data_IF_850492583310
#
_entry.id   IF_850492583310
#
_cell.length_a   1.000
_cell.length_b   1.000
_cell.length_c   1.000
_cell.angle_alpha   90.00
_cell.angle_beta   90.00
_cell.angle_gamma   90.00
#
_symmetry.space_group_name_H-M   'P 1'
#
loop_
_entity.id
_entity.type
_entity.pdbx_description
1 polymer ?
#
# COMPACT_ATOMS: atom_id res chain seq x y z
N UNK A 1 26.45 -19.43 3.29
CA UNK A 1 26.09 -19.39 4.46
C UNK A 1 25.15 -18.54 5.36
N UNK A 2 24.31 -19.67 5.47
CA UNK A 2 23.16 -18.84 6.25
C UNK A 2 22.48 -19.53 6.78
N UNK A 3 22.53 -19.87 8.57
CA UNK A 3 21.83 -20.51 9.12
C UNK A 3 19.94 -20.39 8.96
N UNK A 4 19.72 -21.15 8.79
CA UNK A 4 18.38 -21.56 8.92
C UNK A 4 17.86 -22.01 10.48
N UNK A 5 17.93 -21.56 11.17
CA UNK A 5 18.03 -21.85 12.80
C UNK A 5 16.42 -22.70 13.07
N UNK A 6 16.89 -24.14 12.81
CA UNK A 6 15.36 -24.86 13.05
C UNK A 6 15.44 -25.14 14.30
N UNK A 7 15.04 -24.85 15.39
CA UNK A 7 14.68 -25.37 16.83
C UNK A 7 13.83 -26.03 16.99
N UNK A 8 14.55 -27.31 17.72
CA UNK A 8 13.70 -28.55 17.82
C UNK A 8 12.60 -28.24 19.10
N UNK A 9 11.65 -28.43 18.81
CA UNK A 9 10.64 -27.85 20.07
C UNK A 9 10.45 -29.20 21.33
N UNK A 10 10.80 -28.94 21.89
CA UNK A 10 10.85 -30.13 23.03
C UNK A 10 9.00 -30.27 23.96
N UNK A 11 9.24 -31.79 23.62
CA UNK A 11 8.19 -32.10 24.16
C UNK A 11 8.23 -32.59 25.30
N UNK A 12 7.55 -31.28 26.30
CA UNK A 12 6.80 -31.55 27.89
C UNK A 12 7.56 -30.06 28.34
N UNK A 13 5.98 -29.52 28.07
CA UNK A 13 5.29 -28.70 29.36
C UNK A 13 3.71 -28.22 28.79
N UNK A 14 3.36 -27.88 29.58
CA UNK A 14 2.11 -27.79 29.06
C UNK A 14 2.02 -26.33 28.10
N UNK A 15 2.15 -26.27 27.68
CA UNK A 15 2.42 -24.40 27.00
C UNK A 15 1.12 -23.87 27.51
N UNK A 16 1.24 -22.74 28.65
CA UNK A 16 0.52 -21.95 29.17
C UNK A 16 0.77 -20.38 28.30
N UNK A 17 0.32 -20.70 26.94
CA UNK A 17 0.21 -19.21 26.36
C UNK A 17 -0.72 -19.52 25.14
N UNK A 18 -1.87 -19.64 25.65
CA UNK A 18 -2.81 -18.88 25.05
C UNK A 18 -2.66 -17.29 25.42
N UNK A 19 -2.63 -16.62 24.81
CA UNK A 19 -2.75 -14.94 24.92
C UNK A 19 -4.06 -14.68 25.29
N UNK A 20 -4.34 -14.23 26.81
CA UNK A 20 -5.45 -14.07 27.27
C UNK A 20 -5.93 -13.75 26.68
N UNK A 21 -7.63 -14.02 26.61
CA UNK A 21 -8.57 -12.63 26.13
C UNK A 21 -8.09 -11.70 26.04
N UNK A 22 -7.78 -10.88 25.00
CA UNK A 22 -7.72 -9.70 25.41
C UNK A 22 -8.20 -8.73 26.02
N UNK A 23 -9.90 -8.96 26.20
CA UNK A 23 -10.85 -8.17 27.05
C UNK A 23 -10.79 -8.52 29.00
N UNK A 24 -10.13 -9.57 28.85
CA UNK A 24 -9.67 -10.05 30.52
C UNK A 24 -9.91 -8.82 31.54
N UNK A 25 -8.69 -7.63 31.41
CA UNK A 25 -8.73 -6.46 31.58
C UNK A 25 -9.76 -5.49 32.04
N UNK A 26 -10.55 -5.64 30.87
CA UNK A 26 -11.58 -4.47 30.77
C UNK A 26 -12.98 -5.18 31.27
N UNK A 27 -12.99 -6.74 31.48
CA UNK A 27 -14.55 -7.06 31.87
C UNK A 27 -15.36 -6.93 33.09
N UNK A 28 -14.56 -6.11 34.12
CA UNK A 28 -14.97 -5.30 35.24
C UNK A 28 -16.42 -3.83 34.71
N UNK A 29 -15.12 -3.28 33.69
CA UNK A 29 -15.47 -1.49 32.90
C UNK A 29 -17.07 -1.97 32.08
N UNK A 30 -16.96 -3.10 31.66
CA UNK A 30 -18.45 -3.15 31.01
C UNK A 30 -20.01 -3.52 31.79
N UNK A 31 -19.24 -4.67 33.20
CA UNK A 31 -20.10 -4.33 34.27
C UNK A 31 -20.66 -3.03 35.06
N UNK A 32 -19.35 -2.16 34.94
CA UNK A 32 -19.73 -0.62 35.81
C UNK A 32 -20.51 0.18 34.67
N UNK A 33 -20.20 0.07 33.47
CA UNK A 33 -21.22 0.53 32.02
C UNK A 33 -22.41 0.13 32.45
N UNK A 34 -22.76 -0.90 32.43
CA UNK A 34 -24.38 -1.63 32.30
C UNK A 34 -24.62 -1.15 34.11
N UNK A 35 -24.26 -1.21 34.85
CA UNK A 35 -24.92 -0.46 36.24
C UNK A 35 -25.27 0.50 36.40
N UNK A 36 -24.50 1.44 35.59
CA UNK A 36 -24.45 2.98 35.57
C UNK A 36 -25.55 3.32 34.40
N UNK A 37 -26.28 2.69 33.71
CA UNK A 37 -26.98 2.89 32.40
C UNK A 37 -28.46 2.41 33.03
N UNK A 38 -28.18 1.27 33.86
CA UNK A 38 -29.10 0.79 34.46
C UNK A 38 -30.15 1.62 35.52
N UNK A 39 -28.77 2.18 36.49
CA UNK A 39 -28.53 3.24 37.76
C UNK A 39 -29.66 4.75 36.74
N UNK A 40 -29.15 4.74 36.03
CA UNK A 40 -29.65 6.39 35.07
C UNK A 40 -30.97 5.79 35.07
N UNK A 41 -31.41 4.61 34.45
CA UNK A 41 -32.84 4.76 33.52
C UNK A 41 -33.73 4.42 34.36
N UNK A 42 -33.60 3.69 35.74
CA UNK A 42 -34.20 3.54 36.89
C UNK A 42 -34.54 4.77 37.81
N UNK A 43 -33.41 5.78 37.59
CA UNK A 43 -33.45 6.88 38.38
C UNK A 43 -34.90 7.51 37.84
N UNK A 44 -34.94 7.69 36.23
CA UNK A 44 -35.43 8.08 35.58
C UNK A 44 -37.30 7.99 35.37
N UNK A 45 -36.87 6.42 35.66
CA UNK A 45 -38.13 5.10 35.97
C UNK A 45 -38.99 6.10 37.09
N UNK A 46 -38.23 5.62 38.50
CA UNK A 46 -38.35 6.15 39.40
C UNK A 46 -39.35 7.82 39.43
N UNK A 47 -38.32 8.66 38.99
CA UNK A 47 -38.83 9.93 38.92
C UNK A 47 -40.41 10.41 38.00
N UNK A 48 -40.25 9.52 37.07
CA UNK A 48 -41.73 9.43 35.92
C UNK A 48 -43.25 8.72 37.17
N UNK A 49 -42.81 7.70 37.91
CA UNK A 49 -43.43 6.65 38.25
C UNK A 49 -44.00 7.66 40.10
N UNK A 50 -42.89 8.23 40.19
CA UNK A 50 -43.65 9.11 41.58
C UNK A 50 -43.88 10.82 41.21
N UNK A 51 -45.33 10.87 41.21
CA UNK A 51 -45.96 12.23 40.67
C UNK A 51 -45.46 13.13 42.38
N UNK A 52 -45.56 12.91 43.52
CA UNK A 52 -45.92 14.06 44.55
C UNK A 52 -44.87 13.24 45.86
N UNK A 53 -44.13 13.63 46.37
CA UNK A 53 -43.57 13.40 47.96
C UNK A 53 -44.31 14.53 49.16
N UNK A 54 -44.70 14.16 50.36
CA UNK A 54 -45.14 15.08 50.87
C UNK A 54 -44.25 15.27 51.94
N UNK A 55 -43.77 16.31 52.07
CA UNK A 55 -42.63 16.73 53.51
C UNK A 55 -43.59 17.23 54.15
N UNK A 56 -43.16 17.60 55.71
CA UNK A 56 -43.62 18.32 56.60
C UNK A 56 -42.55 19.18 56.78
N UNK A 57 -42.85 20.47 57.43
CA UNK A 57 -41.85 21.49 57.92
C UNK A 57 -42.14 21.86 59.41
N UNK A 58 -43.86 21.14 59.92
CA UNK A 58 -43.87 21.51 60.82
C UNK A 58 -42.55 21.90 62.29
N UNK A 59 -42.66 23.03 63.07
CA UNK A 59 -41.52 23.04 64.10
C UNK A 59 -41.63 22.19 65.23
N UNK A 60 -40.69 22.03 65.75
CA UNK A 60 -39.87 21.50 66.91
C UNK A 60 -41.05 21.84 68.10
N UNK A 61 -42.38 20.60 68.18
CA UNK A 61 -43.14 20.71 69.56
C UNK A 61 -44.67 20.99 69.21
N UNK A 62 -44.84 21.35 67.59
CA UNK A 62 -46.20 21.03 67.95
C UNK A 62 -46.84 19.85 67.27
N UNK A 63 -47.24 19.30 67.40
CA UNK A 63 -47.54 17.68 66.76
C UNK A 63 -48.21 18.12 65.53
N UNK A 64 -47.56 16.86 64.41
CA UNK A 64 -48.44 16.82 63.55
C UNK A 64 -49.77 16.85 62.88
N UNK A 65 -50.66 17.63 62.04
CA UNK A 65 -51.71 16.85 62.38
C UNK A 65 -51.81 15.86 62.46
N UNK A 66 -53.06 15.28 62.95
CA UNK A 66 -53.47 14.02 62.41
C UNK A 66 -54.26 13.23 61.42
N UNK A 67 -53.11 12.82 60.50
CA UNK A 67 -53.81 12.11 59.57
C UNK A 67 -54.07 10.70 59.91
N UNK A 68 -55.25 10.70 59.09
CA UNK A 68 -55.43 8.90 59.42
C UNK A 68 -54.63 8.36 58.93
N UNK A 69 -54.08 6.82 59.31
CA UNK A 69 -53.04 6.60 58.90
C UNK A 69 -53.53 5.53 57.54
N UNK A 70 -52.50 5.63 56.41
CA UNK A 70 -53.73 5.28 55.02
C UNK A 70 -54.32 6.29 54.13
N UNK A 71 -54.72 7.43 54.71
CA UNK A 71 -55.40 8.11 54.59
C UNK A 71 -55.21 8.26 52.52
N UNK A 72 -55.76 7.90 51.54
CA UNK A 72 -55.58 7.81 50.38
C UNK A 72 -56.06 9.52 49.84
N UNK A 73 -54.92 10.10 49.14
CA UNK A 73 -55.13 11.43 48.11
C UNK A 73 -55.67 10.91 46.93
N UNK A 74 -57.03 11.45 46.40
CA UNK A 74 -57.26 10.93 44.99
C UNK A 74 -56.31 12.26 43.91
N UNK A 75 -55.72 11.30 43.68
CA UNK A 75 -54.97 12.41 42.55
C UNK A 75 -55.78 12.28 41.00
N UNK A 76 -56.02 13.32 40.82
CA UNK A 76 -56.65 13.98 39.64
C UNK A 76 -55.87 14.34 38.38
N UNK A 77 -55.40 13.85 37.41
CA UNK A 77 -54.47 14.09 35.99
C UNK A 77 -54.89 16.02 35.85
N UNK A 78 -53.77 16.60 36.33
CA UNK A 78 -54.12 17.88 36.03
C UNK A 78 -54.72 19.04 37.41
N UNK A 79 -54.94 17.79 38.30
CA UNK A 79 -55.54 18.51 39.72
C UNK A 79 -54.37 19.00 40.56
N UNK A 80 -55.21 19.90 41.24
CA UNK A 80 -54.26 20.91 42.47
C UNK A 80 -54.78 20.59 43.25
N UNK A 81 -54.11 19.57 44.66
CA UNK A 81 -54.62 19.01 45.43
C UNK A 81 -54.21 19.66 46.94
N UNK A 82 -55.09 20.13 48.01
CA UNK A 82 -54.91 21.21 48.61
C UNK A 82 -54.18 20.43 49.74
N UNK A 83 -53.39 20.73 50.45
CA UNK A 83 -52.32 20.05 51.31
C UNK A 83 -52.69 20.80 53.20
N UNK A 84 -52.57 19.65 53.68
CA UNK A 84 -52.85 20.11 54.92
C UNK A 84 -51.61 21.31 56.06
N UNK A 85 -51.92 22.24 56.72
CA UNK A 85 -51.48 23.12 57.12
C UNK A 85 -49.74 22.78 57.73
N UNK A 86 -48.56 23.51 56.90
CA UNK A 86 -47.01 22.92 57.16
C UNK A 86 -46.93 21.42 56.18
N UNK A 87 -47.21 20.92 55.48
CA UNK A 87 -46.76 19.82 54.33
C UNK A 87 -46.75 20.91 52.99
N UNK A 88 -45.79 20.63 52.73
CA UNK A 88 -45.06 20.84 51.04
C UNK A 88 -45.16 19.88 49.87
N UNK A 89 -45.59 20.25 48.70
CA UNK A 89 -45.39 19.10 47.60
C UNK A 89 -44.13 19.19 47.50
N UNK A 90 -43.42 18.25 47.32
CA UNK A 90 -42.14 17.93 46.36
C UNK A 90 -42.38 17.01 45.64
N UNK A 91 -41.96 17.03 43.81
CA UNK A 91 -41.94 16.21 43.29
C UNK A 91 -40.67 15.46 42.70
N UNK A 92 -40.04 14.74 42.77
CA UNK A 92 -38.86 13.84 43.07
C UNK A 92 -38.91 13.99 41.23
N UNK A 93 -37.69 14.50 41.62
CA UNK A 93 -36.77 15.05 40.18
C UNK A 93 -35.85 13.95 39.62
N UNK A 94 -35.73 13.87 38.45
CA UNK A 94 -34.71 12.38 38.17
C UNK A 94 -33.54 13.75 37.65
N UNK A 95 -32.13 14.03 38.71
CA UNK A 95 -31.25 14.13 38.15
C UNK A 95 -30.46 13.57 36.95
N UNK A 96 -30.68 12.40 36.91
CA UNK A 96 -29.81 11.76 36.47
C UNK A 96 -30.56 11.35 35.11
N UNK A 97 -29.92 11.49 33.77
CA UNK A 97 -28.45 11.43 33.45
C UNK A 97 -28.54 13.15 33.13
N UNK A 98 -27.20 13.67 33.88
CA UNK A 98 -26.33 14.61 33.94
C UNK A 98 -25.85 14.77 32.41
N UNK A 99 -25.63 16.23 32.47
CA UNK A 99 -24.53 16.45 30.94
C UNK A 99 -23.31 15.54 31.16
N UNK A 100 -22.43 15.24 31.73
CA UNK A 100 -21.45 14.59 31.58
C UNK A 100 -21.91 12.98 31.15
N UNK A 101 -22.93 12.40 31.29
CA UNK A 101 -23.18 11.17 31.21
C UNK A 101 -22.60 10.42 29.77
N UNK A 102 -22.48 11.63 28.75
CA UNK A 102 -22.19 10.93 27.44
C UNK A 102 -20.88 10.94 27.69
N UNK A 103 -20.21 12.19 27.93
CA UNK A 103 -18.18 12.30 28.50
C UNK A 103 -18.27 10.82 29.35
N UNK A 104 -18.64 10.27 30.62
CA UNK A 104 -18.25 8.91 30.96
C UNK A 104 -18.57 7.53 30.17
N UNK A 105 -19.56 7.70 29.49
CA UNK A 105 -19.32 6.41 28.55
C UNK A 105 -18.52 6.41 27.42
N UNK A 106 -18.31 7.78 27.01
CA UNK A 106 -16.77 7.97 25.80
C UNK A 106 -15.98 7.22 26.93
N UNK A 107 -15.45 8.32 27.33
CA UNK A 107 -14.46 7.58 28.51
C UNK A 107 -14.09 5.96 29.24
N UNK A 108 -15.65 5.41 29.50
CA UNK A 108 -15.52 3.62 29.45
C UNK A 108 -15.13 2.78 28.68
N UNK A 109 -15.85 3.52 27.32
CA UNK A 109 -15.85 3.06 25.83
C UNK A 109 -14.44 2.52 25.43
N UNK A 110 -13.62 4.17 25.56
CA UNK A 110 -12.24 4.28 25.35
C UNK A 110 -11.16 3.15 26.24
N UNK A 111 -11.37 3.43 27.53
CA UNK A 111 -10.68 2.32 28.14
C UNK A 111 -10.92 1.02 28.04
N UNK A 112 -12.29 0.75 27.72
CA UNK A 112 -12.40 -0.72 26.96
C UNK A 112 -11.68 -1.41 25.77
N UNK A 113 -12.10 -0.36 25.09
CA UNK A 113 -11.44 -0.57 23.59
C UNK A 113 -9.53 -0.41 23.20
N UNK A 114 -9.17 -0.13 24.71
CA UNK A 114 -7.30 0.08 24.64
C UNK A 114 -7.04 -1.63 24.78
N UNK A 115 -7.80 -2.10 25.53
CA UNK A 115 -6.98 -3.47 25.92
C UNK A 115 -7.01 -4.52 24.41
N UNK A 116 -7.90 -3.86 22.89
CA UNK A 116 -8.53 -4.63 21.84
C UNK A 116 -7.50 -3.49 20.97
N UNK A 117 -6.94 -2.80 21.49
CA UNK A 117 -6.09 -1.72 20.27
C UNK A 117 -6.95 -0.89 19.39
N UNK A 118 -8.07 -0.72 20.13
CA UNK A 118 -9.04 -0.79 19.25
C UNK A 118 -9.55 1.29 19.12
N UNK A 119 -9.31 1.80 18.56
CA UNK A 119 -10.10 3.37 18.36
C UNK A 119 -11.33 3.47 18.82
N UNK A 120 -11.47 4.86 19.09
CA UNK A 120 -12.80 5.09 19.84
C UNK A 120 -13.80 5.14 19.19
N UNK A 121 -13.80 5.41 17.39
CA UNK A 121 -14.70 5.45 16.75
C UNK A 121 -15.39 4.16 15.99
N UNK A 122 -14.23 3.50 16.14
CA UNK A 122 -14.88 2.18 15.21
C UNK A 122 -14.93 1.49 16.43
N UNK A 123 -15.11 1.08 18.03
CA UNK A 123 -15.46 0.40 19.45
C UNK A 123 -16.94 1.33 19.41
N UNK A 124 -16.93 2.59 19.69
CA UNK A 124 -18.54 3.28 19.55
C UNK A 124 -19.30 3.36 18.00
N UNK A 125 -18.67 3.14 17.04
CA UNK A 125 -19.52 3.19 15.92
C UNK A 125 -19.54 4.40 15.35
N UNK A 126 -19.10 5.42 16.00
CA UNK A 126 -19.25 6.83 15.90
C UNK A 126 -17.94 7.89 15.72
N UNK A 127 -18.66 8.66 14.70
CA UNK A 127 -17.05 9.23 13.65
C UNK A 127 -17.70 10.31 13.56
N UNK A 128 -18.79 10.95 14.37
CA UNK A 128 -19.10 12.10 14.92
C UNK A 128 -17.90 13.16 14.75
N UNK A 129 -16.98 12.69 15.77
CA UNK A 129 -15.88 14.06 15.98
C UNK A 129 -14.76 13.19 15.00
N UNK A 130 -14.85 12.61 13.85
CA UNK A 130 -13.39 12.44 13.17
C UNK A 130 -13.91 13.18 11.57
N UNK A 131 -12.57 13.72 11.43
CA UNK A 131 -12.25 14.10 9.40
C UNK A 131 -12.05 12.67 8.91
N UNK A 132 -12.31 12.65 7.90
CA UNK A 132 -11.65 11.29 6.60
C UNK A 132 -10.65 11.66 7.03
N UNK A 133 -9.52 12.20 7.21
CA UNK A 133 -8.13 12.00 7.41
C UNK A 133 -7.87 11.07 8.80
N UNK A 134 -8.79 11.75 10.16
CA UNK A 134 -8.42 11.18 11.14
C UNK A 134 -9.20 9.85 11.00
N UNK A 135 -10.48 9.53 10.42
CA UNK A 135 -10.63 8.65 10.26
C UNK A 135 -9.67 7.42 10.04
N UNK A 136 -9.36 7.78 8.27
CA UNK A 136 -8.53 6.67 7.97
C UNK A 136 -7.18 6.18 8.89
N UNK A 137 -6.99 6.97 9.56
CA UNK A 137 -5.35 6.74 10.22
C UNK A 137 -6.21 5.80 11.30
N UNK A 138 -7.01 6.16 11.87
CA UNK A 138 -7.63 5.20 13.24
C UNK A 138 -8.03 3.76 12.71
N UNK A 139 -8.64 3.63 11.46
CA UNK A 139 -8.77 2.25 10.97
C UNK A 139 -7.71 1.70 10.23
N UNK A 140 -6.76 2.47 10.12
CA UNK A 140 -5.63 1.74 9.67
C UNK A 140 -4.31 1.01 10.58
N UNK A 141 -4.66 2.22 11.78
CA UNK A 141 -3.51 0.92 13.02
C UNK A 141 -4.32 0.25 13.70
N UNK A 142 -5.77 0.04 13.49
CA UNK A 142 -6.74 -0.98 14.20
C UNK A 142 -6.38 -2.15 12.94
N UNK A 143 -6.49 -1.95 11.52
CA UNK A 143 -5.68 -3.06 11.02
C UNK A 143 -4.62 -3.63 10.90
N UNK A 144 -4.03 -3.20 11.34
CA UNK A 144 -2.51 -3.55 11.95
C UNK A 144 -2.24 -4.56 12.97
N UNK A 145 -3.08 -4.09 13.83
CA UNK A 145 -3.47 -5.21 14.70
C UNK A 145 -4.51 -6.34 14.42
N UNK A 146 -5.34 -6.24 13.60
CA UNK A 146 -6.17 -7.32 12.90
C UNK A 146 -5.48 -8.32 12.55
N UNK A 147 -4.42 -7.60 11.64
CA UNK A 147 -3.53 -8.47 10.82
C UNK A 147 -2.60 -9.49 12.08
N UNK A 148 -1.94 -8.48 12.73
CA UNK A 148 -1.68 -9.70 13.78
C UNK A 148 -1.95 -11.13 14.24
N UNK A 149 -3.43 -10.61 14.87
CA UNK A 149 -4.42 -11.21 15.48
C UNK A 149 -4.76 -12.56 14.20
N UNK A 150 -5.01 -11.97 12.93
CA UNK A 150 -5.10 -12.69 11.92
C UNK A 150 -3.73 -14.57 12.29
N UNK A 151 -2.53 -13.66 11.96
CA UNK A 151 -1.66 -14.35 12.27
C UNK A 151 -1.94 -15.33 13.28
N UNK A 152 -1.69 -14.51 14.58
CA UNK A 152 -2.23 -15.49 16.03
C UNK A 152 -3.30 -16.73 16.19
N UNK A 153 -4.27 -16.06 15.07
CA UNK A 153 -5.54 -17.02 14.72
C UNK A 153 -5.15 -18.10 14.31
N UNK A 154 -4.56 -18.12 13.31
CA UNK A 154 -4.06 -19.30 11.89
C UNK A 154 -2.96 -19.83 12.53
N UNK A 155 -1.78 -19.78 13.37
CA UNK A 155 -0.74 -20.55 13.83
C UNK A 155 -1.26 -21.19 15.05
N UNK A 156 -1.96 -20.55 16.22
CA UNK A 156 -2.24 -21.18 17.53
C UNK A 156 -4.02 -22.06 17.36
N UNK A 157 -5.06 -21.72 16.78
CA UNK A 157 -6.27 -22.08 16.46
C UNK A 157 -6.30 -23.08 14.58
N UNK A 158 -6.12 -22.14 13.88
CA UNK A 158 -6.75 -22.49 12.31
C UNK A 158 -5.95 -23.69 12.05
N UNK A 159 -4.41 -23.61 12.06
CA UNK A 159 -3.87 -24.56 11.86
C UNK A 159 -3.83 -26.04 12.51
N UNK A 160 -4.39 -26.08 13.62
CA UNK A 160 -4.59 -27.30 15.15
C UNK A 160 -5.80 -28.22 14.09
N UNK A 161 -6.59 -27.25 13.84
CA UNK A 161 -7.80 -27.52 13.33
C UNK A 161 -8.17 -28.03 11.70
N UNK A 162 -7.28 -27.27 11.13
CA UNK A 162 -6.98 -27.72 9.51
C UNK A 162 -6.31 -29.23 9.89
N UNK A 163 -5.31 -29.08 10.61
CA UNK A 163 -4.72 -30.40 10.81
C UNK A 163 -5.63 -31.59 10.76
N UNK A 164 -6.67 -31.52 12.58
CA UNK A 164 -7.60 -32.75 12.54
C UNK A 164 -8.30 -33.08 11.65
N UNK A 165 -8.98 -31.68 10.78
CA UNK A 165 -9.83 -31.79 10.17
C UNK A 165 -9.32 -32.46 8.69
N UNK A 166 -7.90 -32.39 8.59
CA UNK A 166 -7.36 -33.47 7.08
C UNK A 166 -6.70 -35.05 7.34
N UNK A 167 -6.92 -35.04 8.55
CA UNK A 167 -6.35 -36.38 9.19
C UNK A 167 -7.76 -37.47 8.94
N UNK A 168 -8.84 -36.23 10.06
CA UNK A 168 -10.05 -36.96 9.79
C UNK A 168 -10.91 -36.97 7.89
N UNK A 169 -10.88 -36.33 7.13
CA UNK A 169 -10.92 -35.91 5.56
C UNK A 169 -10.56 -37.51 4.99
N UNK A 170 -9.49 -37.63 5.87
CA UNK A 170 -8.15 -39.26 5.02
C UNK A 170 -9.39 -40.43 5.61
N UNK A 171 -9.50 -40.54 7.08
CA UNK A 171 -9.95 -41.64 7.54
C UNK A 171 -11.19 -41.47 6.69
N UNK A 172 -11.90 -40.59 6.41
CA UNK A 172 -13.23 -40.68 5.77
C UNK A 172 -13.14 -41.03 4.44
N UNK A 173 -11.99 -40.95 3.57
CA UNK A 173 -11.71 -41.26 2.29
C UNK A 173 -11.78 -40.52 1.49
N UNK A 174 -12.30 -39.01 1.71
CA UNK A 174 -12.36 -37.76 0.81
C UNK A 174 -11.68 -37.32 0.25
N UNK A 175 -10.39 -37.19 1.28
CA UNK A 175 -8.91 -36.62 0.41
C UNK A 175 -8.05 -38.44 0.20
N UNK A 176 -7.36 -38.31 -1.00
CA UNK A 176 -5.92 -39.10 -0.82
C UNK A 176 -4.91 -39.23 -0.03
N UNK A 177 -4.32 -40.68 0.98
CA UNK A 177 -3.14 -40.19 1.60
C UNK A 177 -2.38 -39.14 1.53
N UNK A 178 -1.86 -39.29 0.05
CA UNK A 178 -0.92 -38.71 -0.61
C UNK A 178 -0.79 -36.81 -0.27
N UNK A 179 -1.98 -36.22 0.25
CA UNK A 179 -2.50 -35.00 0.94
C UNK A 179 -2.00 -34.80 1.68
N UNK A 180 -1.59 -35.56 2.73
CA UNK A 180 -0.77 -34.92 4.12
C UNK A 180 1.00 -35.57 3.63
N UNK A 181 1.14 -36.49 2.83
CA UNK A 181 2.90 -36.68 2.64
C UNK A 181 3.43 -35.63 1.94
N UNK A 182 2.78 -34.84 1.12
CA UNK A 182 3.25 -33.53 0.79
C UNK A 182 3.05 -32.58 2.09
N UNK A 183 4.29 -32.11 2.25
CA UNK A 183 4.10 -31.28 3.81
C UNK A 183 3.40 -30.20 3.10
N UNK A 184 1.83 -30.45 2.98
CA UNK A 184 1.18 -29.37 2.56
C UNK A 184 1.51 -27.67 3.38
N UNK A 185 1.97 -26.92 2.37
CA UNK A 185 2.43 -25.67 2.72
C UNK A 185 0.97 -24.88 2.55
N UNK A 186 0.13 -24.85 3.55
CA UNK A 186 -1.17 -24.30 3.31
C UNK A 186 -0.48 -22.62 3.87
N UNK A 187 -1.94 -21.78 3.49
CA UNK A 187 -1.86 -20.51 3.74
C UNK A 187 -3.50 -20.10 4.17
N UNK A 188 -3.43 -19.10 5.03
CA UNK A 188 -4.61 -18.89 5.25
C UNK A 188 -5.01 -17.23 4.75
N UNK A 189 -5.94 -17.54 3.82
CA UNK A 189 -6.31 -16.16 3.25
C UNK A 189 -7.60 -15.80 3.99
N UNK A 190 -7.33 -14.25 4.47
CA UNK A 190 -8.06 -13.41 4.95
C UNK A 190 -8.71 -12.28 3.72
N UNK A 191 -9.79 -11.80 4.07
CA UNK A 191 -10.46 -10.65 3.39
C UNK A 191 -9.94 -9.40 3.40
N UNK A 192 -10.20 -8.90 2.46
CA UNK A 192 -8.89 -7.22 2.36
C UNK A 192 -9.79 -6.42 3.41
N UNK A 193 -8.95 -5.56 3.89
CA UNK A 193 -9.47 -4.12 4.57
C UNK A 193 -10.12 -3.64 3.28
N UNK A 194 -10.89 -2.71 3.11
CA UNK A 194 -11.93 -2.08 2.90
C UNK A 194 -10.89 -0.82 2.33
N UNK A 195 -10.51 -0.57 1.24
CA UNK A 195 -9.97 0.14 0.91
C UNK A 195 -10.40 1.81 0.29
N UNK A 196 -10.03 3.07 0.49
CA UNK A 196 -10.30 4.09 0.74
C UNK A 196 -10.26 4.66 -0.72
N UNK A 197 -8.97 4.30 -1.47
CA UNK A 197 -8.34 5.29 -2.45
C UNK A 197 -8.42 3.49 -3.46
N UNK A 198 -8.85 3.30 -4.40
CA UNK A 198 -9.10 2.22 -5.34
C UNK A 198 -7.91 2.56 -6.06
N UNK A 199 -7.91 3.47 -6.49
CA UNK A 199 -7.21 3.98 -7.80
C UNK A 199 -5.93 4.22 -7.47
N UNK A 200 -5.31 4.40 -6.29
CA UNK A 200 -3.99 5.36 -5.87
C UNK A 200 -3.44 3.06 -5.33
N UNK A 201 -4.04 2.91 -4.43
CA UNK A 201 -3.75 1.49 -4.67
C UNK A 201 -3.75 0.40 -5.61
N UNK A 202 -4.19 0.55 -6.56
CA UNK A 202 -3.78 -0.01 -7.85
C UNK A 202 -3.17 0.08 -8.64
N UNK A 203 -2.68 1.57 -8.83
CA UNK A 203 -1.79 2.15 -9.41
C UNK A 203 -0.28 1.39 -8.73
N UNK A 204 -0.13 1.73 -7.46
CA UNK A 204 0.75 1.18 -6.03
C UNK A 204 1.00 -0.46 -6.68
N UNK A 205 0.26 -1.15 -6.75
CA UNK A 205 -0.08 -2.51 -6.95
C UNK A 205 0.97 -2.80 -8.39
N UNK A 206 0.25 -2.31 -9.32
CA UNK A 206 0.76 -2.27 -10.50
C UNK A 206 2.23 -1.93 -10.88
N UNK A 207 2.39 -0.89 -10.28
CA UNK A 207 4.21 -0.59 -10.24
C UNK A 207 4.65 -1.52 -8.79
N UNK A 208 4.32 -1.61 -8.07
CA UNK A 208 4.95 -3.47 -7.54
C UNK A 208 4.79 -4.28 -7.96
N UNK A 209 3.86 -4.71 -8.90
CA UNK A 209 3.78 -6.18 -9.57
C UNK A 209 5.05 -5.78 -11.10
N UNK A 210 5.36 -4.75 -11.37
CA UNK A 210 6.28 -4.41 -12.46
C UNK A 210 8.03 -4.05 -12.05
N UNK A 211 7.97 -3.73 -11.00
CA UNK A 211 9.20 -4.17 -10.19
C UNK A 211 9.22 -5.83 -9.66
N UNK A 212 9.04 -6.19 -9.53
CA UNK A 212 8.79 -7.60 -8.94
C UNK A 212 8.82 -7.80 -7.05
N UNK A 213 8.33 -6.83 -6.93
CA UNK A 213 7.85 -6.68 -5.07
C UNK A 213 6.94 -7.44 -4.60
N UNK A 214 6.54 -7.84 -5.36
CA UNK A 214 4.75 -8.66 -5.42
C UNK A 214 4.57 -9.89 -6.42
N UNK A 215 4.13 -10.15 -6.14
CA UNK A 215 3.46 -11.45 -6.91
C UNK A 215 1.68 -11.65 -7.86
N UNK A 216 1.54 -12.16 -8.44
CA UNK A 216 -0.22 -12.07 -8.85
C UNK A 216 -1.03 -13.18 -8.29
N UNK A 217 -0.10 -14.28 -7.70
CA UNK A 217 -0.98 -14.72 -6.36
C UNK A 217 -1.12 -14.26 -5.18
N UNK A 218 -0.15 -13.54 -4.59
CA UNK A 218 -0.40 -12.23 -3.47
C UNK A 218 -1.48 -11.48 -3.97
N UNK A 219 -1.40 -10.63 -5.06
CA UNK A 219 -2.20 -9.97 -5.36
C UNK A 219 -4.15 -10.43 -5.30
N UNK A 220 -3.67 -11.49 -6.27
CA UNK A 220 -5.18 -12.22 -6.42
C UNK A 220 -5.54 -12.44 -4.45
N UNK A 221 -4.96 -13.04 -3.86
CA UNK A 221 -5.25 -13.60 -2.20
C UNK A 221 -5.43 -12.11 -1.30
N UNK A 222 -5.06 -10.93 -1.99
CA UNK A 222 -5.78 -9.89 -1.45
C UNK A 222 -6.63 -9.56 -1.47
N UNK A 223 -7.08 -10.21 -2.73
CA UNK A 223 -8.94 -9.48 -3.29
C UNK A 223 -9.88 -10.88 -2.96
N UNK A 224 -9.59 -11.99 -1.73
CA UNK A 224 -10.12 -13.30 -2.03
C UNK A 224 -10.22 -14.02 -2.94
N UNK A 225 -9.36 -14.17 -3.91
CA UNK A 225 -9.36 -14.86 -5.35
C UNK A 225 -8.43 -15.48 -5.58
N UNK A 226 -8.77 -17.06 -5.61
CA UNK A 226 -8.22 -17.97 -5.83
C UNK A 226 -7.36 -17.72 -7.92
N UNK A 227 -6.11 -16.91 -7.61
CA UNK A 227 -5.32 -16.70 -9.18
C UNK A 227 -5.51 -17.70 -10.14
N UNK A 228 -5.65 -19.24 -9.84
CA UNK A 228 -5.23 -20.10 -11.09
C UNK A 228 -6.66 -20.11 -11.92
N UNK A 229 -8.20 -20.12 -10.78
CA UNK A 229 -9.35 -19.78 -11.03
C UNK A 229 -9.58 -18.60 -11.54
N UNK A 230 -9.25 -17.81 -11.54
CA UNK A 230 -9.28 -16.37 -12.18
C UNK A 230 -9.38 -16.49 -13.51
N UNK A 231 -7.39 -16.94 -13.29
CA UNK A 231 -6.77 -16.68 -14.83
C UNK A 231 -7.25 -17.88 -16.08
N UNK A 232 -8.01 -18.99 -15.55
CA UNK A 232 -8.97 -19.77 -16.21
C UNK A 232 -9.89 -18.99 -17.28
N UNK A 233 -10.93 -18.35 -15.80
CA UNK A 233 -11.63 -17.16 -16.17
C UNK A 233 -11.70 -16.82 -17.13
N UNK A 234 -10.29 -15.85 -17.01
CA UNK A 234 -10.66 -14.60 -18.23
C UNK A 234 -9.84 -15.30 -19.37
N UNK A 235 -9.16 -16.15 -19.32
CA UNK A 235 -8.47 -16.60 -20.83
C UNK A 235 -9.95 -16.93 -21.55
N UNK A 236 -10.93 -17.79 -20.63
CA UNK A 236 -12.31 -18.22 -21.34
C UNK A 236 -12.64 -17.14 -21.81
N UNK A 237 -12.92 -16.06 -21.11
CA UNK A 237 -13.75 -14.79 -21.30
C UNK A 237 -12.66 -13.89 -22.56
N UNK A 238 -11.99 -14.12 -22.92
CA UNK A 238 -10.69 -13.49 -24.48
C UNK A 238 -10.82 -14.73 -25.23
N UNK A 239 -11.27 -15.69 -25.11
CA UNK A 239 -11.09 -17.03 -26.19
C UNK A 239 -9.49 -17.53 -26.11
N UNK A 240 -8.84 -17.00 -25.49
CA UNK A 240 -7.72 -17.67 -24.72
C UNK A 240 -7.36 -18.82 -24.43
N UNK A 241 -6.10 -19.88 -24.54
CA UNK A 241 -5.50 -20.72 -23.80
C UNK A 241 -5.13 -20.67 -22.76
N UNK A 242 -5.57 -21.13 -21.45
CA UNK A 242 -4.78 -20.76 -20.32
C UNK A 242 -3.37 -20.45 -20.70
N UNK A 243 -2.37 -21.40 -21.21
CA UNK A 243 -0.80 -20.74 -21.46
C UNK A 243 -1.04 -19.59 -22.32
N UNK A 244 -1.67 -19.47 -23.17
CA UNK A 244 -1.70 -17.76 -24.03
C UNK A 244 -1.91 -16.78 -23.12
N UNK A 245 -2.79 -16.51 -22.15
CA UNK A 245 -3.02 -15.73 -21.39
C UNK A 245 -1.84 -15.30 -20.04
N UNK A 246 -1.29 -16.68 -19.86
CA UNK A 246 -0.22 -16.55 -19.02
C UNK A 246 0.80 -15.95 -19.47
N UNK A 247 1.25 -15.96 -20.92
CA UNK A 247 2.36 -15.78 -21.80
C UNK A 247 2.07 -13.89 -22.21
N UNK A 248 0.86 -13.61 -22.57
CA UNK A 248 0.46 -12.08 -22.51
C UNK A 248 0.86 -11.00 -20.88
N UNK A 249 0.48 -11.95 -20.16
CA UNK A 249 0.31 -11.66 -18.63
C UNK A 249 1.87 -11.43 -18.38
N UNK A 250 2.57 -12.27 -18.03
CA UNK A 250 3.94 -12.28 -18.35
C UNK A 250 4.60 -11.18 -19.14
N UNK A 251 4.34 -11.08 -20.00
CA UNK A 251 5.18 -9.93 -21.22
C UNK A 251 4.89 -8.46 -20.58
N UNK A 252 3.21 -8.55 -20.17
CA UNK A 252 3.31 -7.36 -19.84
C UNK A 252 4.06 -6.90 -18.50
N UNK A 253 3.92 -7.46 -17.53
CA UNK A 253 4.86 -7.38 -16.40
C UNK A 253 6.20 -7.43 -16.52
N UNK A 254 6.73 -8.21 -17.09
CA UNK A 254 8.37 -8.48 -17.61
C UNK A 254 8.36 -7.94 -18.76
N UNK A 255 8.18 -6.80 -19.05
CA UNK A 255 8.68 -6.70 -20.77
C UNK A 255 10.49 -6.81 -21.09
N UNK A 256 10.71 -7.80 -22.39
CA UNK A 256 11.28 -7.95 -22.61
C UNK A 256 12.75 -6.75 -22.22
N UNK A 257 13.85 -6.72 -21.93
CA UNK A 257 15.21 -5.44 -21.91
C UNK A 257 14.37 -5.22 -23.45
N UNK A 258 14.61 -3.29 -23.53
CA UNK A 258 15.09 -2.71 -25.01
C UNK A 258 15.77 -3.72 -25.69
N UNK A 259 15.24 -4.46 -26.94
CA UNK A 259 16.76 -4.95 -27.71
C UNK A 259 16.95 -3.45 -27.63
N UNK A 260 18.29 -3.73 -27.64
CA UNK A 260 19.21 -2.60 -28.03
C UNK A 260 19.12 -2.22 -29.34
N UNK A 261 19.53 -1.08 -30.31
CA UNK A 261 18.71 -0.66 -31.39
C UNK A 261 19.35 -1.25 -32.60
N UNK A 262 18.68 -2.47 -32.81
CA UNK A 262 19.77 -3.03 -34.08
C UNK A 262 20.46 -2.45 -34.92
N UNK A 263 21.72 -2.46 -34.99
CA UNK A 263 22.12 -1.04 -35.74
C UNK A 263 21.38 -1.64 -37.01
N UNK A 264 20.91 -0.39 -37.32
CA UNK A 264 20.05 -0.45 -38.46
C UNK A 264 21.18 -0.95 -39.44
N UNK A 265 21.62 -1.66 -39.96
CA UNK A 265 21.79 -2.27 -41.79
C UNK A 265 20.72 -1.46 -42.22
N UNK A 266 21.57 -0.19 -42.33
CA UNK A 266 21.09 1.25 -43.39
C UNK A 266 21.64 0.25 -44.64
N UNK A 267 20.91 -0.26 -45.01
CA UNK A 267 20.94 -0.44 -46.50
C UNK A 267 21.15 1.21 -47.01
N UNK A 268 22.19 2.10 -46.29
CA UNK A 268 22.63 2.99 -47.23
C UNK A 268 23.49 2.92 -48.32
N UNK A 269 22.68 2.67 -49.47
CA UNK A 269 22.54 2.90 -50.83
C UNK A 269 23.88 4.30 -50.35
N UNK A 270 24.97 3.96 -50.64
CA UNK A 270 25.99 4.65 -50.81
C UNK A 270 25.94 5.88 -51.44
N UNK A 271 25.26 7.32 -50.73
CA UNK A 271 25.67 8.11 -50.76
C UNK A 271 26.55 8.76 -50.40
N UNK A 272 27.42 9.23 -50.96
CA UNK A 272 28.61 9.77 -50.41
C UNK A 272 28.55 10.88 -49.27
N UNK A 273 28.28 11.00 -48.43
CA UNK A 273 28.40 12.09 -47.10
C UNK A 273 29.45 12.72 -47.30
N UNK A 274 29.45 13.88 -48.46
CA UNK A 274 31.03 14.75 -48.44
C UNK A 274 31.35 15.03 -46.80
N UNK A 275 32.47 14.73 -46.72
CA UNK A 275 33.60 14.51 -45.46
C UNK A 275 34.01 16.05 -44.86
N UNK A 276 32.85 17.02 -45.76
CA UNK A 276 33.08 18.10 -45.26
C UNK A 276 31.80 19.09 -44.87
N UNK A 277 30.90 18.63 -45.10
CA UNK A 277 29.32 19.03 -45.39
C UNK A 277 29.25 20.06 -43.86
N UNK A 278 29.18 19.99 -42.80
CA UNK A 278 29.41 20.61 -41.70
C UNK A 278 30.46 21.71 -41.57
N UNK A 279 31.27 21.84 -42.52
CA UNK A 279 32.29 23.04 -42.13
C UNK A 279 31.61 24.35 -42.41
N UNK A 280 32.01 25.33 -41.94
CA UNK A 280 31.69 27.09 -42.73
C UNK A 280 32.88 27.10 -43.65
N UNK A 281 32.40 27.66 -45.10
CA UNK A 281 33.16 28.03 -45.93
C UNK A 281 35.14 28.24 -46.07
N UNK A 282 34.86 29.10 -44.93
CA UNK A 282 35.94 29.38 -44.44
C UNK A 282 36.92 28.64 -44.22
N UNK A 283 36.62 27.31 -43.27
CA UNK A 283 37.39 26.29 -42.39
C UNK A 283 37.30 25.37 -43.48
N UNK A 284 36.12 25.02 -44.79
CA UNK A 284 36.80 24.06 -45.78
C UNK A 284 37.98 24.56 -46.48
N UNK A 285 38.11 26.08 -46.89
CA UNK A 285 38.83 26.37 -47.85
C UNK A 285 40.62 26.30 -46.79
N UNK A 286 40.58 26.95 -45.62
CA UNK A 286 41.76 26.12 -44.64
C UNK A 286 41.89 24.65 -44.70
N UNK A 287 41.02 23.79 -44.44
CA UNK A 287 41.22 22.23 -44.28
C UNK A 287 41.99 21.54 -45.49
N UNK A 288 41.15 22.22 -46.88
CA UNK A 288 41.85 21.44 -47.69
C UNK A 288 43.27 22.19 -48.31
N UNK A 289 43.84 23.06 -47.61
CA UNK A 289 44.86 23.88 -48.04
C UNK A 289 46.01 23.44 -46.86
N UNK A 290 45.45 22.96 -45.74
CA UNK A 290 46.58 22.76 -44.85
C UNK A 290 46.32 20.88 -45.04
N UNK A 291 45.47 20.35 -46.10
CA UNK A 291 45.68 18.90 -46.47
C UNK A 291 47.04 18.73 -47.40
N UNK A 292 46.55 19.64 -48.40
CA UNK A 292 47.84 19.79 -49.23
C UNK A 292 49.16 20.31 -48.92
N UNK A 293 49.41 21.21 -48.39
CA UNK A 293 50.75 21.42 -47.82
C UNK A 293 51.57 20.25 -47.27
N UNK A 294 50.39 19.46 -46.36
CA UNK A 294 51.23 18.06 -45.88
C UNK A 294 51.60 17.42 -46.67
N UNK A 295 50.55 17.07 -48.00
CA UNK A 295 50.74 15.58 -48.63
C UNK A 295 51.56 16.15 -49.86
N UNK A 296 51.94 17.60 -50.37
CA UNK A 296 52.94 18.04 -50.62
C UNK A 296 54.82 17.97 -50.36
N UNK A 297 54.21 18.25 -48.91
CA UNK A 297 55.26 17.54 -47.88
C UNK A 297 56.04 16.02 -47.85
N UNK A 298 55.25 15.25 -47.70
CA UNK A 298 55.31 13.94 -47.73
C UNK A 298 55.90 13.82 -49.76
N UNK A 299 55.21 14.24 -50.65
CA UNK A 299 56.04 13.92 -51.97
C UNK A 299 57.32 15.05 -52.14
N UNK A 300 57.41 15.63 -51.20
CA UNK A 300 58.85 16.47 -51.16
C UNK A 300 60.14 15.19 -50.40
N UNK A 301 59.06 14.71 -49.95
CA UNK A 301 59.97 14.17 -48.74
C UNK A 301 60.45 14.66 -47.52
N UNK A 302 59.72 15.73 -46.72
CA UNK A 302 60.18 16.49 -46.28
C UNK A 302 59.22 16.11 -44.98
N UNK A 303 58.41 15.43 -45.19
CA UNK A 303 57.19 14.94 -43.82
C UNK A 303 57.40 13.85 -43.87
N UNK A 304 57.54 12.80 -42.62
CA UNK A 304 57.75 11.17 -42.96
C UNK A 304 56.07 10.78 -42.70
N UNK A 305 56.15 9.54 -43.26
CA UNK A 305 54.66 8.85 -43.54
C UNK A 305 53.59 8.88 -42.14
N UNK A 306 54.30 8.91 -41.15
CA UNK A 306 53.72 8.33 -39.78
C UNK A 306 53.26 9.86 -39.61
N UNK A 307 54.07 10.92 -39.66
CA UNK A 307 53.76 12.29 -38.96
C UNK A 307 52.09 12.81 -39.93
N UNK A 308 52.86 12.63 -41.51
CA UNK A 308 51.33 12.80 -42.26
C UNK A 308 50.44 12.44 -41.63
N UNK A 309 50.15 11.02 -41.86
CA UNK A 309 48.88 10.17 -40.71
C UNK A 309 48.25 10.63 -39.84
N UNK A 310 49.15 11.57 -39.22
CA UNK A 310 48.62 11.81 -38.02
C UNK A 310 48.40 13.37 -37.89
N UNK A 311 48.65 14.03 -39.04
CA UNK A 311 48.07 15.63 -38.88
C UNK A 311 47.22 15.13 -39.69
N UNK A 312 46.73 14.21 -40.60
CA UNK A 312 45.64 14.63 -41.56
C UNK A 312 44.70 14.12 -40.47
N UNK A 313 45.01 13.28 -39.58
CA UNK A 313 44.02 12.83 -38.58
C UNK A 313 43.14 13.80 -37.89
N UNK A 314 44.21 14.28 -37.75
CA UNK A 314 43.83 15.72 -36.84
C UNK A 314 43.53 17.07 -37.12
N UNK A 315 43.29 16.63 -38.55
CA UNK A 315 42.25 17.73 -39.17
C UNK A 315 40.87 16.67 -39.48
N UNK A 316 40.75 15.51 -38.77
CA UNK A 316 39.09 15.18 -38.66
C UNK A 316 38.79 13.97 -40.14
N UNK A 317 40.11 13.65 -40.88
CA UNK A 317 39.89 12.88 -41.91
C UNK A 317 39.63 11.54 -41.24
N UNK A 318 39.05 10.59 -41.86
CA UNK A 318 38.99 9.32 -41.31
C UNK A 318 40.70 8.88 -42.08
N UNK A 319 40.53 7.74 -40.86
CA UNK A 319 41.77 6.70 -40.93
C UNK A 319 41.93 6.38 -42.04
N UNK A 320 40.82 5.91 -42.52
CA UNK A 320 40.83 5.00 -44.28
C UNK A 320 41.69 5.67 -45.57
N UNK A 321 40.91 7.06 -45.64
CA UNK A 321 41.15 8.21 -46.46
C UNK A 321 42.60 8.82 -46.22
N UNK A 322 42.70 9.23 -45.09
CA UNK A 322 44.18 9.60 -44.44
C UNK A 322 45.47 8.69 -45.11
N UNK A 323 45.13 7.55 -45.25
CA UNK A 323 45.82 6.22 -45.65
C UNK A 323 45.99 6.81 -47.01
N UNK A 324 44.99 6.71 -48.09
CA UNK A 324 45.02 6.47 -49.21
C UNK A 324 45.54 7.30 -49.75
N UNK A 325 45.25 9.02 -49.10
CA UNK A 325 45.92 10.09 -49.88
C UNK A 325 47.60 9.80 -49.36
N UNK A 326 48.14 9.78 -48.31
CA UNK A 326 49.49 9.42 -48.29
C UNK A 326 49.92 8.31 -48.92
N UNK A 327 49.61 7.90 -49.36
CA UNK A 327 50.06 6.72 -50.17
C UNK A 327 49.73 7.01 -51.95
N UNK A 328 49.02 7.68 -52.06
CA UNK A 328 49.28 8.21 -53.56
C UNK A 328 49.99 9.89 -53.48
N UNK A 329 50.18 10.02 -52.66
CA UNK A 329 51.75 11.25 -52.21
C UNK A 329 53.07 10.64 -52.40
N UNK A 330 52.92 9.49 -51.75
CA UNK A 330 54.26 8.34 -51.82
C UNK A 330 54.49 8.20 -53.01
N UNK A 331 53.43 8.10 -54.00
CA UNK A 331 53.40 7.48 -55.51
C UNK A 331 53.75 8.91 -55.79
N UNK A 332 53.79 10.25 -55.44
CA UNK A 332 53.94 11.48 -56.37
C UNK A 332 53.32 11.27 -56.93
N UNK A 333 52.04 11.32 -57.12
CA UNK A 333 50.65 12.14 -57.46
C UNK A 333 49.39 12.28 -56.39
N UNK A 334 48.74 13.39 -56.13
CA UNK A 334 47.39 13.75 -55.08
C UNK A 334 46.48 14.20 -56.19
N UNK A 335 46.22 12.82 -56.49
CA UNK A 335 44.83 12.16 -57.33
C UNK A 335 43.34 12.68 -56.69
N UNK A 336 43.09 13.65 -55.81
CA UNK A 336 41.84 13.60 -55.03
C UNK A 336 40.99 15.01 -55.69
N UNK A 337 40.00 14.31 -56.39
CA UNK A 337 38.94 15.52 -56.94
C UNK A 337 38.47 16.98 -56.14
N UNK A 338 38.09 16.45 -54.40
CA UNK A 338 38.22 17.85 -53.62
C UNK A 338 39.27 18.81 -53.09
N UNK A 339 40.55 18.10 -53.35
CA UNK A 339 42.10 18.68 -53.70
C UNK A 339 41.86 20.00 -54.94
N UNK A 340 41.22 19.03 -55.86
CA UNK A 340 41.58 19.88 -57.12
C UNK A 340 41.03 21.61 -57.38
N UNK A 341 40.09 21.94 -56.29
CA UNK A 341 39.70 23.07 -56.59
C UNK A 341 40.01 24.33 -55.75
N UNK A 342 40.94 23.88 -54.91
CA UNK A 342 42.14 24.90 -54.78
C UNK A 342 43.11 25.28 -55.55
N UNK A 343 43.47 25.81 -56.57
CA UNK A 343 44.02 25.44 -57.72
C UNK A 343 44.49 27.45 -57.14
N UNK A 344 45.73 27.89 -57.12
CA UNK A 344 45.75 29.24 -56.84
C UNK A 344 45.50 29.68 -58.36
N UNK A 345 45.01 30.91 -58.67
CA UNK A 345 44.84 32.01 -59.78
C UNK A 345 45.99 32.01 -59.64
N UNK A 346 46.89 31.89 -60.87
CA UNK A 346 47.98 33.16 -61.43
C UNK A 346 49.55 32.99 -60.65
N UNK A 347 50.16 32.75 -61.92
CA UNK A 347 51.46 33.24 -62.32
C UNK A 347 52.19 32.68 -63.49
N UNK A 348 52.05 33.06 -63.92
CA UNK A 348 53.25 32.89 -65.54
C UNK A 348 52.94 34.02 -65.70
N UNK A 349 53.73 35.11 -65.69
CA UNK A 349 54.71 35.78 -66.02
C UNK A 349 56.19 36.14 -65.46
#
# INVERSE_FOLDING_TARGET
MGFVGHSPVPLGTPRAASRPVRTDSALNLFAVLRRYTNATLTSAEIAAAFSILLKTNSAAGIPPAELEAFAQIAYHHGGVATLPEGWDMVQLKAENPHTLYNDFKRAIIAEIARCLNMPYNVAAADSSGHSYSSGRLDYQIYGTDVEVDQEYYARECLDRIFAAWLQESILAKVLPIEAVLAETAHAWQWDPLTDIDPQKTRAAQAEALKSGLTSLPTEYARLGLDWRVEMIKQAKALGLTLSDYQARVAANLLPAPPVPPTPAVNASESTPVGEMANLSRRQFTNNVKAIREILDGVVDGSTPEFIALNLLLSLGLPEARARALVTDALDGRVDDPELADASPAGAAS
#
